data_IF_675077377573
#
_entry.id   IF_675077377573
#
_cell.length_a   1.000
_cell.length_b   1.000
_cell.length_c   1.000
_cell.angle_alpha   90.00
_cell.angle_beta   90.00
_cell.angle_gamma   90.00
#
_symmetry.space_group_name_H-M   'P 1'
#
loop_
_entity.id
_entity.type
_entity.pdbx_description
1 polymer ?
#
# COMPACT_ATOMS: atom_id res chain seq x y z
N UNK A 1 -17.20 3.62 -43.80
CA UNK A 1 -16.47 4.63 -43.16
C UNK A 1 -16.29 4.10 -41.81
N UNK A 2 -14.53 3.62 -41.75
CA UNK A 2 -14.28 3.34 -40.06
C UNK A 2 -13.78 4.84 -39.45
N UNK A 3 -14.25 4.81 -38.08
CA UNK A 3 -14.46 5.73 -37.65
C UNK A 3 -12.85 5.29 -36.65
N UNK A 4 -11.59 6.17 -37.15
CA UNK A 4 -10.69 6.04 -36.43
C UNK A 4 -11.05 6.68 -34.55
N UNK A 5 -10.57 5.79 -33.74
CA UNK A 5 -10.10 5.62 -32.22
C UNK A 5 -8.96 6.43 -31.91
N UNK A 6 -9.02 7.97 -32.22
CA UNK A 6 -7.92 8.36 -31.20
C UNK A 6 -7.84 8.30 -30.36
N UNK A 7 -6.47 8.27 -29.96
CA UNK A 7 -5.79 7.48 -28.42
C UNK A 7 -6.57 8.62 -26.82
N UNK A 8 -6.74 7.58 -26.54
CA UNK A 8 -7.64 8.34 -25.22
C UNK A 8 -7.22 9.26 -24.49
N UNK A 9 -7.59 10.59 -24.46
CA UNK A 9 -6.77 11.44 -23.45
C UNK A 9 -6.31 10.81 -21.76
N UNK A 10 -4.60 11.11 -22.41
CA UNK A 10 -3.87 10.79 -21.09
C UNK A 10 -4.44 11.41 -19.93
N UNK A 11 -4.58 10.79 -19.02
CA UNK A 11 -5.30 10.98 -17.18
C UNK A 11 -4.18 12.58 -16.79
N UNK A 12 -4.92 14.02 -16.31
CA UNK A 12 -4.57 14.57 -15.66
C UNK A 12 -3.48 13.72 -14.46
N UNK A 13 -2.42 15.13 -14.24
CA UNK A 13 -1.26 14.68 -13.13
C UNK A 13 -2.41 14.59 -11.85
N UNK A 14 -1.88 13.71 -10.55
CA UNK A 14 -2.97 13.92 -9.38
C UNK A 14 -2.51 14.45 -8.62
N UNK A 15 -3.50 15.69 -8.59
CA UNK A 15 -2.93 16.83 -6.92
C UNK A 15 -3.00 16.43 -6.09
N UNK A 16 -3.58 15.25 -5.56
CA UNK A 16 -3.40 15.25 -4.04
C UNK A 16 -3.01 13.48 -3.74
N UNK A 17 -2.79 13.26 -2.58
CA UNK A 17 -2.53 11.87 -2.19
C UNK A 17 -3.35 11.48 -1.32
N UNK A 18 -3.79 9.94 -1.41
CA UNK A 18 -4.56 9.61 -0.27
C UNK A 18 -3.81 8.73 0.09
N UNK A 19 -3.80 8.43 1.41
CA UNK A 19 -2.99 7.12 2.25
C UNK A 19 -4.05 6.55 2.97
N UNK A 20 -4.32 5.06 2.34
CA UNK A 20 -5.47 4.78 3.05
C UNK A 20 -4.75 3.18 3.82
N UNK A 21 -5.60 3.35 5.39
CA UNK A 21 -5.08 2.20 6.29
C UNK A 21 -6.18 2.01 6.94
N UNK A 22 -5.77 0.92 7.85
CA UNK A 22 -6.96 -0.38 8.52
C UNK A 22 -7.06 0.38 9.59
N UNK A 23 -5.83 0.76 10.16
CA UNK A 23 -5.99 0.73 12.04
C UNK A 23 -5.98 2.59 12.95
N UNK A 24 -6.11 3.01 13.40
CA UNK A 24 -5.77 4.40 14.37
C UNK A 24 -4.36 4.12 14.66
N UNK A 25 -3.60 3.25 14.97
CA UNK A 25 -2.46 3.13 15.17
C UNK A 25 -1.86 3.23 13.90
N UNK A 26 -1.85 2.88 12.99
CA UNK A 26 -1.23 3.13 11.30
C UNK A 26 -1.49 4.41 10.95
N UNK A 27 -3.16 5.33 11.77
CA UNK A 27 -3.14 5.96 11.02
C UNK A 27 -2.11 7.41 11.95
N UNK A 28 -1.87 7.08 12.86
CA UNK A 28 -1.12 8.00 13.48
C UNK A 28 0.26 7.93 13.29
N UNK A 29 0.71 6.66 13.52
CA UNK A 29 2.30 6.78 12.29
C UNK A 29 2.12 7.54 10.86
N UNK A 30 1.34 7.38 10.27
CA UNK A 30 1.24 7.98 9.02
C UNK A 30 0.57 9.31 9.07
N UNK A 31 0.52 9.92 10.02
CA UNK A 31 0.28 11.67 10.51
C UNK A 31 1.31 11.89 10.86
N UNK A 32 2.28 11.44 11.25
CA UNK A 32 3.13 12.21 12.50
C UNK A 32 4.23 12.39 11.42
N UNK A 33 4.35 11.97 9.96
CA UNK A 33 5.41 12.36 9.29
C UNK A 33 5.32 14.31 8.52
N UNK A 34 6.72 14.75 9.29
CA UNK A 34 6.73 15.94 8.39
C UNK A 34 7.46 16.16 6.89
N UNK A 35 6.60 16.67 6.50
CA UNK A 35 7.56 17.65 5.05
C UNK A 35 7.47 17.12 3.56
N UNK A 36 7.64 18.08 2.24
CA UNK A 36 8.10 17.40 1.39
C UNK A 36 6.33 17.40 0.49
N UNK A 37 5.27 17.50 0.91
CA UNK A 37 4.38 17.07 -0.15
C UNK A 37 4.24 17.85 -1.41
N UNK A 38 4.07 17.40 -2.61
CA UNK A 38 4.16 18.19 -3.41
C UNK A 38 2.19 18.71 -3.84
N UNK A 39 1.40 18.25 -2.64
CA UNK A 39 -0.20 19.08 -2.40
C UNK A 39 -0.89 18.20 -1.39
N UNK A 40 -1.74 18.54 -1.36
CA UNK A 40 -2.91 17.86 -0.30
C UNK A 40 -2.79 16.62 0.27
N UNK A 41 -2.16 15.97 1.28
CA UNK A 41 -2.25 14.45 1.68
C UNK A 41 -3.00 14.36 2.99
N UNK A 42 -3.61 13.20 2.29
CA UNK A 42 -4.88 12.80 3.19
C UNK A 42 -4.72 11.37 3.98
N UNK A 43 -4.87 11.49 5.06
CA UNK A 43 -4.27 10.00 5.97
C UNK A 43 -6.16 9.55 5.99
N UNK A 44 -6.82 8.47 5.39
CA UNK A 44 -8.15 7.82 5.89
C UNK A 44 -7.84 6.45 6.55
N UNK A 45 -8.60 6.36 7.15
CA UNK A 45 -8.15 4.99 8.28
C UNK A 45 -9.89 4.37 7.70
N UNK A 46 -9.85 3.50 7.58
CA UNK A 46 -10.54 2.58 6.51
C UNK A 46 -11.94 1.45 7.71
N UNK A 47 -10.73 1.23 8.47
CA UNK A 47 -11.19 -0.15 9.21
C UNK A 47 -10.68 -1.44 8.56
N UNK A 48 -10.69 -2.68 9.39
CA UNK A 48 -9.95 -3.99 8.81
C UNK A 48 -10.90 -4.51 8.44
N UNK A 49 -10.22 -5.24 6.96
CA UNK A 49 -11.35 -5.74 6.19
C UNK A 49 -11.57 -5.16 4.97
N UNK A 50 -11.87 -6.25 3.80
CA UNK A 50 -11.93 -5.36 2.13
C UNK A 50 -13.00 -4.73 2.18
N UNK A 51 -14.23 -5.39 2.71
CA UNK A 51 -15.51 -4.35 2.58
C UNK A 51 -15.44 -2.93 3.01
N UNK A 52 -14.58 -2.71 3.96
CA UNK A 52 -14.55 -1.56 5.33
C UNK A 52 -13.66 -0.27 4.13
N UNK A 53 -12.47 -0.98 3.77
CA UNK A 53 -11.58 -0.53 3.13
C UNK A 53 -12.15 -0.15 1.52
N UNK A 54 -12.97 -0.67 0.28
CA UNK A 54 -13.52 -0.64 -0.41
C UNK A 54 -14.64 0.67 -0.30
N UNK A 55 -15.25 0.66 0.83
CA UNK A 55 -16.46 2.09 1.40
C UNK A 55 -15.58 3.17 1.54
N UNK A 56 -14.95 3.23 2.85
CA UNK A 56 -14.31 4.41 2.92
C UNK A 56 -13.77 5.23 1.40
N UNK A 57 -12.75 4.10 0.88
CA UNK A 57 -11.80 4.49 -0.17
C UNK A 57 -12.82 5.66 -0.87
N UNK A 58 -14.31 4.32 -1.55
CA UNK A 58 -14.63 4.76 -2.36
C UNK A 58 -15.91 6.46 -2.16
N UNK A 59 -16.12 6.34 -0.78
CA UNK A 59 -16.61 8.01 0.05
C UNK A 59 -15.48 9.06 -0.72
N UNK A 60 -14.12 8.47 0.40
CA UNK A 60 -13.53 9.74 0.37
C UNK A 60 -12.93 10.20 -1.70
N UNK A 61 -12.97 9.12 -2.43
CA UNK A 61 -12.61 9.88 -3.72
C UNK A 61 -13.97 10.64 -4.56
N UNK A 62 -15.26 9.98 -3.68
CA UNK A 62 -16.55 11.09 -4.27
C UNK A 62 -16.55 11.90 -4.17
N UNK A 63 -15.70 12.50 -3.25
CA UNK A 63 -15.71 14.12 -2.62
C UNK A 63 -14.77 14.93 -3.60
N UNK A 64 -14.90 16.39 -4.12
CA UNK A 64 -14.33 16.88 -5.50
C UNK A 64 -13.11 17.26 -4.96
N UNK A 65 -12.02 17.50 -3.59
CA UNK A 65 -10.97 17.57 -3.49
C UNK A 65 -9.79 16.10 -3.81
N UNK A 66 -10.73 15.04 -4.09
CA UNK A 66 -10.21 13.82 -3.66
C UNK A 66 -9.81 13.10 -4.88
N UNK A 67 -11.01 13.67 -6.08
CA UNK A 67 -11.26 13.24 -7.48
C UNK A 67 -10.25 12.61 -7.76
N UNK A 68 -8.98 13.27 -8.50
CA UNK A 68 -7.87 13.41 -8.95
C UNK A 68 -6.89 12.38 -7.99
N UNK A 69 -6.46 12.10 -6.63
CA UNK A 69 -5.57 11.84 -5.75
C UNK A 69 -5.10 10.33 -6.54
N UNK A 70 -3.69 10.73 -6.24
CA UNK A 70 -3.20 9.06 -6.39
C UNK A 70 -3.48 8.36 -4.61
N UNK A 71 -3.15 7.11 -5.46
CA UNK A 71 -3.83 5.97 -3.80
C UNK A 71 -2.68 5.49 -3.68
N UNK A 72 -2.20 5.80 -1.81
CA UNK A 72 -1.41 4.61 -1.62
C UNK A 72 -1.72 3.98 -0.56
N UNK A 73 -2.42 2.53 -0.71
CA UNK A 73 -2.27 1.18 0.26
C UNK A 73 -1.72 1.00 1.61
N UNK A 74 -1.42 1.49 2.59
CA UNK A 74 -0.71 1.56 3.53
C UNK A 74 -0.97 1.02 5.04
N UNK A 75 0.36 0.29 5.62
CA UNK A 75 -0.18 -0.21 6.89
C UNK A 75 0.55 -1.40 7.37
N UNK A 76 0.12 -2.34 8.14
CA UNK A 76 1.13 -3.68 8.43
C UNK A 76 0.15 -5.14 7.51
N UNK A 77 1.27 -5.95 7.74
CA UNK A 77 0.80 -7.19 6.63
C UNK A 77 1.40 -8.37 7.28
N UNK A 78 1.09 -9.41 6.95
CA UNK A 78 1.66 -10.70 7.07
C UNK A 78 2.87 -11.11 5.98
N UNK A 79 4.14 -11.27 6.08
CA UNK A 79 5.18 -11.71 4.94
C UNK A 79 5.30 -13.56 5.25
N UNK A 80 5.05 -13.80 3.74
CA UNK A 80 4.97 -15.37 3.37
C UNK A 80 6.26 -16.17 3.11
N UNK A 81 7.47 -15.37 2.63
CA UNK A 81 8.60 -16.03 2.83
C UNK A 81 9.48 -16.24 3.47
N UNK A 82 10.12 -17.42 3.55
CA UNK A 82 11.29 -17.67 4.99
C UNK A 82 12.47 -16.24 5.09
N UNK A 83 12.82 -16.09 5.76
CA UNK A 83 13.65 -15.11 6.54
C UNK A 83 12.92 -13.36 6.31
N UNK A 84 12.02 -13.16 6.06
CA UNK A 84 11.46 -12.18 6.40
C UNK A 84 11.26 -11.87 8.39
N UNK A 85 11.24 -10.52 8.36
CA UNK A 85 11.58 -9.97 9.61
C UNK A 85 10.33 -9.10 9.85
N UNK A 86 9.59 -9.05 11.19
CA UNK A 86 9.15 -7.40 11.72
C UNK A 86 9.65 -6.38 11.22
N UNK A 87 9.40 -5.43 10.79
CA UNK A 87 10.00 -3.97 10.04
C UNK A 87 10.48 -4.42 8.72
N UNK A 88 10.65 -5.39 8.44
CA UNK A 88 11.08 -5.06 6.50
C UNK A 88 9.38 -4.69 6.01
N UNK A 89 9.75 -4.14 4.65
CA UNK A 89 9.01 -3.61 3.93
C UNK A 89 8.51 -4.46 2.93
N UNK A 90 7.10 -4.38 2.93
CA UNK A 90 6.51 -5.04 1.01
C UNK A 90 5.92 -3.56 0.15
N UNK A 91 7.18 -3.61 -0.61
CA UNK A 91 6.31 -2.69 -2.10
C UNK A 91 5.92 -3.47 -3.21
N UNK A 92 4.50 -3.57 -3.16
CA UNK A 92 3.73 -4.65 -3.78
C UNK A 92 4.11 -4.18 -5.42
N UNK A 93 4.10 -5.43 -6.03
CA UNK A 93 4.04 -5.17 -8.02
C UNK A 93 2.87 -5.14 -8.14
N UNK A 94 2.14 -5.92 -7.60
CA UNK A 94 0.43 -6.34 -7.84
C UNK A 94 0.09 -6.51 -6.51
N UNK A 95 -1.44 -6.06 -6.64
CA UNK A 95 -2.43 -6.57 -5.45
C UNK A 95 -3.27 -7.69 -6.08
N UNK A 96 -3.23 -8.56 -5.32
CA UNK A 96 -4.24 -9.83 -5.83
C UNK A 96 -5.64 -10.16 -4.78
N UNK A 97 -6.74 -9.55 -5.54
CA UNK A 97 -7.82 -9.86 -4.75
C UNK A 97 -8.92 -11.20 -5.44
N UNK A 98 -9.89 -10.99 -4.60
CA UNK A 98 -10.90 -12.11 -5.15
C UNK A 98 -11.45 -11.56 -6.92
N UNK A 99 -11.74 -10.07 -6.83
CA UNK A 99 -12.24 -9.73 -8.51
C UNK A 99 -11.21 -9.28 -9.36
N UNK A 100 -10.03 -9.19 -8.82
CA UNK A 100 -9.42 -8.46 -9.51
C UNK A 100 -7.14 -8.80 -9.57
N UNK A 101 -6.41 -8.45 -10.32
CA UNK A 101 -5.13 -8.01 -9.81
C UNK A 101 -4.97 -6.83 -10.38
N UNK A 102 -4.27 -6.11 -9.82
CA UNK A 102 -4.17 -4.65 -9.81
C UNK A 102 -2.60 -4.20 -10.06
N UNK A 103 -2.05 -4.00 -11.04
CA UNK A 103 -0.58 -3.72 -11.20
C UNK A 103 -0.56 -2.14 -10.17
N UNK A 104 0.61 -2.11 -9.23
CA UNK A 104 1.32 -1.09 -8.81
C UNK A 104 1.78 0.14 -9.68
N UNK A 105 1.83 1.11 -9.86
CA UNK A 105 2.38 2.33 -9.93
C UNK A 105 3.59 2.66 -9.93
N UNK A 106 5.13 2.91 -10.16
CA UNK A 106 6.23 3.26 -9.58
C UNK A 106 6.68 2.56 -8.84
N UNK A 107 6.76 1.43 -8.90
CA UNK A 107 7.62 0.13 -8.01
C UNK A 107 8.39 0.62 -7.82
N UNK A 108 9.41 0.58 -8.39
CA UNK A 108 10.87 1.01 -8.69
C UNK A 108 11.26 2.21 -7.61
N UNK A 109 10.68 3.33 -8.12
CA UNK A 109 10.84 4.62 -7.15
C UNK A 109 10.38 4.50 -5.10
N UNK A 110 9.18 3.69 -5.42
CA UNK A 110 8.85 3.20 -4.21
C UNK A 110 10.51 2.63 -3.19
N UNK A 111 10.66 1.76 -3.73
CA UNK A 111 11.73 0.58 -3.26
C UNK A 111 12.97 1.63 -3.29
N UNK A 112 13.19 2.29 -4.30
CA UNK A 112 15.18 3.57 -3.83
C UNK A 112 14.63 4.92 -2.62
N UNK A 113 13.14 5.32 -3.19
CA UNK A 113 12.89 6.33 -1.88
C UNK A 113 12.73 5.68 -0.35
N UNK A 114 12.45 4.34 -0.25
CA UNK A 114 11.92 3.43 1.01
C UNK A 114 13.55 2.91 1.07
N UNK A 115 14.32 2.50 0.65
CA UNK A 115 15.78 2.03 1.13
C UNK A 115 16.60 3.37 1.57
N UNK A 116 16.27 4.68 1.03
CA UNK A 116 16.68 6.19 1.32
C UNK A 116 16.20 6.69 3.09
N UNK A 117 14.63 6.17 3.32
CA UNK A 117 13.74 6.44 4.28
C UNK A 117 14.12 5.63 5.32
N UNK A 118 14.38 4.29 5.26
CA UNK A 118 14.27 3.85 6.63
C UNK A 118 15.58 2.41 6.08
N UNK A 119 16.77 3.21 5.98
CA UNK A 119 18.61 2.27 6.40
C UNK A 119 18.47 1.28 7.03
N UNK A 120 18.84 0.09 6.81
CA UNK A 120 18.73 -1.16 7.76
C UNK A 120 17.32 -2.00 7.34
N UNK A 121 16.29 -1.51 6.97
CA UNK A 121 15.26 -2.77 6.49
C UNK A 121 14.91 -3.25 4.98
N UNK A 122 15.33 -4.34 4.85
CA UNK A 122 14.83 -4.93 3.91
C UNK A 122 13.62 -4.35 3.22
N UNK A 123 13.69 -4.21 1.84
CA UNK A 123 12.03 -3.75 1.22
C UNK A 123 12.17 -5.02 -0.39
N UNK A 124 11.62 -5.92 0.66
CA UNK A 124 10.71 -6.81 -0.72
C UNK A 124 9.91 -6.01 -1.81
N UNK A 125 9.99 -6.75 -2.80
CA UNK A 125 8.96 -6.65 -3.97
C UNK A 125 8.11 -7.75 -4.82
N UNK A 126 6.88 -7.85 -4.80
CA UNK A 126 6.74 -8.83 -5.90
C UNK A 126 4.50 -8.89 -5.13
N UNK A 127 4.63 -9.72 -5.15
CA UNK A 127 2.66 -10.08 -5.31
C UNK A 127 2.14 -9.81 -3.91
N UNK A 128 1.30 -8.89 -3.43
CA UNK A 128 0.82 -8.86 -2.09
C UNK A 128 -0.66 -9.34 -2.08
N UNK A 129 -0.90 -10.10 -1.92
CA UNK A 129 -2.51 -11.02 -1.62
C UNK A 129 -3.32 -10.62 -0.51
N UNK A 130 -4.57 -10.06 -1.21
CA UNK A 130 -6.08 -10.32 -0.30
C UNK A 130 -6.42 -10.81 0.34
N UNK A 131 -6.86 -11.48 1.87
CA UNK A 131 -7.27 -11.98 2.55
C UNK A 131 -8.65 -11.16 3.35
N UNK A 132 -9.53 -12.06 3.61
CA UNK A 132 -10.78 -11.40 4.31
C UNK A 132 -10.73 -11.88 5.50
N UNK A 133 -9.51 -12.81 6.41
CA UNK A 133 -9.37 -12.97 7.52
C UNK A 133 -8.08 -13.08 7.68
N UNK A 134 -7.50 -13.54 8.94
CA UNK A 134 -6.53 -13.57 9.15
C UNK A 134 -5.82 -14.91 8.91
N UNK A 135 -4.74 -15.14 7.97
CA UNK A 135 -3.94 -16.15 7.74
C UNK A 135 -2.88 -16.63 8.39
N UNK A 136 -3.71 -17.94 8.30
CA UNK A 136 -2.51 -18.25 9.70
C UNK A 136 -1.84 -19.76 9.23
N UNK A 137 -0.47 -20.36 9.58
CA UNK A 137 -0.20 -21.85 9.87
C UNK A 137 0.04 -22.31 7.96
N UNK A 138 -1.31 -23.40 7.82
CA UNK A 138 -0.99 -23.92 6.02
C UNK A 138 -1.32 -23.16 5.50
N UNK A 139 -2.34 -22.08 5.92
CA UNK A 139 -3.00 -21.07 4.57
C UNK A 139 -1.71 -20.61 4.08
N UNK A 140 -1.04 -19.96 5.00
CA UNK A 140 0.20 -19.25 4.19
C UNK A 140 1.38 -20.14 3.54
N UNK A 141 1.23 -21.13 3.68
CA UNK A 141 2.08 -22.00 2.59
C UNK A 141 1.12 -21.96 1.50
N UNK A 142 0.00 -22.39 1.42
CA UNK A 142 -0.84 -22.67 0.40
C UNK A 142 -1.20 -21.12 -0.67
N UNK A 143 -0.85 -19.81 0.69
CA UNK A 143 -0.76 -18.59 -0.15
C UNK A 143 0.59 -18.29 -0.50
N UNK A 144 1.46 -18.65 -0.27
CA UNK A 144 3.43 -18.43 -0.31
C UNK A 144 2.88 -19.50 -2.06
N UNK A 145 2.73 -20.74 -1.96
CA UNK A 145 2.80 -21.45 -3.59
C UNK A 145 2.12 -20.90 -4.76
N UNK A 146 1.33 -19.49 -4.30
CA UNK A 146 0.83 -18.97 -5.69
C UNK A 146 1.68 -17.88 -6.17
N UNK A 147 2.95 -17.71 -5.44
CA UNK A 147 3.90 -16.54 -5.97
C UNK A 147 3.94 -15.61 -4.75
N UNK A 148 2.92 -15.26 -3.90
CA UNK A 148 2.21 -14.23 -3.05
C UNK A 148 3.80 -13.79 -2.17
N UNK A 149 4.18 -12.67 -1.88
CA UNK A 149 4.93 -12.50 -0.96
C UNK A 149 4.75 -12.28 0.62
N UNK A 150 3.45 -11.49 0.34
CA UNK A 150 2.84 -10.97 2.00
C UNK A 150 1.34 -11.04 1.63
N UNK A 151 0.55 -10.93 2.85
CA UNK A 151 -1.08 -10.80 2.67
C UNK A 151 -1.39 -9.89 3.88
N UNK A 152 -2.33 -9.37 3.27
CA UNK A 152 -3.28 -8.07 4.30
C UNK A 152 -4.68 -8.55 3.79
N UNK A 153 -5.28 -7.78 4.69
CA UNK A 153 -7.14 -7.98 4.22
C UNK A 153 -7.84 -6.19 3.53
N UNK A 154 -6.58 -5.40 3.25
CA UNK A 154 -7.25 -4.59 2.34
C UNK A 154 -6.46 -3.60 1.44
N UNK A 155 -5.35 -4.06 1.41
CA UNK A 155 -4.98 -3.68 -0.38
C UNK A 155 -5.17 -3.58 -1.35
N UNK A 156 -5.79 -5.19 -1.72
CA UNK A 156 -6.62 -5.30 -2.98
C UNK A 156 -7.87 -4.53 -2.76
N UNK A 157 -8.64 -4.35 -2.09
CA UNK A 157 -9.71 -3.64 -1.85
C UNK A 157 -9.57 -2.28 -1.93
N UNK A 158 -8.81 -1.73 -1.47
CA UNK A 158 -8.30 -0.37 -1.47
C UNK A 158 -8.10 -0.03 -2.92
N UNK A 159 -6.98 -0.75 -3.17
CA UNK A 159 -6.66 -0.50 -5.14
C UNK A 159 -7.90 -0.23 -6.01
N UNK A 160 -8.46 -1.78 -5.57
CA UNK A 160 -9.93 -1.74 -6.94
C UNK A 160 -10.76 -0.76 -6.03
N UNK A 161 -11.39 -0.42 -5.29
CA UNK A 161 -11.95 1.00 -5.17
C UNK A 161 -11.60 2.08 -5.93
N UNK A 162 -10.13 2.72 -5.51
CA UNK A 162 -9.79 3.54 -6.45
C UNK A 162 -9.94 3.60 -7.97
N UNK A 163 -9.52 2.39 -8.50
CA UNK A 163 -9.34 2.43 -9.61
C UNK A 163 -11.23 2.38 -10.09
N UNK A 164 -12.07 1.52 -9.74
CA UNK A 164 -13.35 1.90 -9.76
C UNK A 164 -13.82 3.63 -10.07
N UNK A 165 -13.35 4.01 -9.10
CA UNK A 165 -13.73 5.78 -8.67
C UNK A 165 -12.97 6.40 -10.20
N UNK A 166 -12.09 5.96 -11.00
CA UNK A 166 -11.63 6.39 -12.08
C UNK A 166 -10.28 6.03 -12.18
N UNK A 167 -9.37 6.24 -13.30
CA UNK A 167 -7.86 5.86 -13.60
C UNK A 167 -7.12 7.06 -12.72
N UNK A 168 -6.28 6.17 -12.33
CA UNK A 168 -5.41 7.20 -11.14
C UNK A 168 -4.15 6.36 -10.68
N UNK A 169 -2.92 6.37 -10.66
CA UNK A 169 -2.13 6.04 -9.82
C UNK A 169 -2.05 5.04 -8.26
N UNK A 170 -1.55 4.14 -8.78
CA UNK A 170 -2.24 3.28 -7.31
C UNK A 170 -0.77 2.70 -6.72
N UNK A 171 -0.69 2.97 -5.37
CA UNK A 171 0.15 1.30 -5.21
C UNK A 171 0.04 1.08 -3.43
N UNK A 172 0.74 0.22 -2.94
CA UNK A 172 0.96 -0.98 -1.64
C UNK A 172 2.33 -0.87 -1.58
N UNK A 173 2.25 -0.06 -0.11
CA UNK A 173 3.41 -0.20 0.63
C UNK A 173 3.15 -0.78 1.92
N UNK A 174 3.52 -1.67 2.64
CA UNK A 174 3.16 -2.81 4.08
C UNK A 174 4.53 -2.77 5.02
N UNK A 175 4.47 -2.83 6.03
CA UNK A 175 5.17 -3.03 6.89
C UNK A 175 5.03 -4.50 7.52
N UNK A 176 5.83 -5.38 7.69
CA UNK A 176 6.11 -6.55 7.64
C UNK A 176 5.77 -6.91 9.61
N UNK A 177 4.72 -7.36 10.13
CA UNK A 177 4.80 -7.04 11.79
C UNK A 177 5.11 -8.74 12.20
N UNK A 178 4.47 -9.99 11.27
CA UNK A 178 4.50 -11.30 11.14
C UNK A 178 4.52 -11.92 10.30
N UNK A 179 5.68 -12.90 10.42
CA UNK A 179 5.90 -14.08 9.58
C UNK A 179 6.45 -15.08 9.67
N UNK A 180 6.89 -15.91 8.86
CA UNK A 180 7.28 -17.38 9.22
C UNK A 180 7.46 -18.39 10.30
N UNK A 181 8.73 -17.28 10.66
CA UNK A 181 9.70 -17.28 11.76
C UNK A 181 9.33 -16.89 12.90
N UNK A 182 8.79 -15.85 12.94
CA UNK A 182 7.93 -14.62 13.71
C UNK A 182 7.08 -14.27 13.96
N UNK A 183 6.32 -15.89 14.44
CA UNK A 183 4.60 -15.13 14.73
C UNK A 183 4.31 -14.22 15.86
N UNK A 184 3.24 -13.74 15.50
CA UNK A 184 2.25 -12.59 16.61
C UNK A 184 2.62 -12.57 18.26
N UNK A 185 2.13 -13.98 18.50
CA UNK A 185 1.47 -15.17 19.28
C UNK A 185 2.99 -15.02 20.52
N UNK A 186 4.11 -14.86 19.95
CA UNK A 186 5.13 -15.10 21.26
C UNK A 186 5.53 -13.64 21.95
N UNK A 187 6.29 -13.57 23.39
CA UNK A 187 6.51 -12.81 23.92
C UNK A 187 7.13 -11.30 23.49
N UNK A 188 7.98 -11.48 22.34
CA UNK A 188 8.36 -10.37 21.67
C UNK A 188 7.65 -9.51 20.86
N UNK A 189 6.18 -9.43 20.74
CA UNK A 189 5.18 -9.14 20.50
C UNK A 189 5.57 -7.04 20.00
N UNK A 190 5.28 -6.57 21.73
CA UNK A 190 5.57 -5.41 22.08
C UNK A 190 6.75 -4.74 21.54
N UNK A 191 8.04 -5.56 21.20
CA UNK A 191 9.02 -5.09 20.47
C UNK A 191 8.90 -5.09 18.98
N UNK A 192 8.34 -5.94 18.40
CA UNK A 192 8.30 -6.15 17.35
C UNK A 192 7.27 -4.54 16.74
N UNK A 193 6.15 -4.34 17.47
CA UNK A 193 4.61 -3.35 17.18
C UNK A 193 5.42 -2.04 17.69
N UNK A 194 6.21 -2.28 18.13
CA UNK A 194 7.25 -0.53 18.60
C UNK A 194 8.19 -0.26 17.05
N UNK A 195 8.65 -1.14 16.50
CA UNK A 195 9.58 -1.49 15.23
C UNK A 195 8.64 -0.85 14.70
N UNK A 196 7.87 -1.90 13.85
CA UNK A 196 6.97 -1.41 12.52
C UNK A 196 6.32 -0.12 12.81
N UNK A 197 5.65 0.25 13.76
CA UNK A 197 5.14 1.56 13.90
C UNK A 197 6.54 2.63 13.65
N UNK A 198 7.76 2.48 14.12
CA UNK A 198 8.76 3.37 14.18
C UNK A 198 8.89 3.69 12.20
N UNK A 199 8.99 2.07 11.81
CA UNK A 199 9.30 1.82 10.29
C UNK A 199 7.87 2.93 9.78
N UNK A 200 6.83 2.55 10.03
CA UNK A 200 5.68 3.03 9.23
C UNK A 200 5.28 4.32 9.16
N UNK A 201 6.11 5.05 10.36
CA UNK A 201 6.21 6.38 10.40
C UNK A 201 7.02 7.09 9.51
N UNK A 202 8.22 6.21 9.41
CA UNK A 202 9.67 6.48 8.34
C UNK A 202 9.27 6.36 6.62
N UNK A 203 8.18 6.16 6.94
CA UNK A 203 8.01 5.93 5.28
C UNK A 203 7.68 7.40 4.76
N UNK A 204 6.66 7.86 5.17
CA UNK A 204 6.06 9.40 4.50
C UNK A 204 6.71 9.80 3.54
N UNK A 205 7.93 10.38 4.02
CA UNK A 205 9.29 10.59 3.27
C UNK A 205 8.48 10.11 1.07
N UNK A 206 8.89 8.47 1.70
CA UNK A 206 9.38 7.84 0.23
C UNK A 206 8.33 8.22 -0.44
N UNK A 207 6.89 7.68 -0.07
CA UNK A 207 5.13 8.08 -0.67
C UNK A 207 5.34 9.72 -0.95
N UNK A 208 5.77 10.80 -0.54
CA UNK A 208 5.80 11.81 -1.06
C UNK A 208 6.41 12.06 -2.03
N UNK A 209 7.60 11.95 -1.75
CA UNK A 209 8.50 11.82 -3.37
C UNK A 209 8.18 10.86 -4.80
N UNK A 210 7.36 9.56 -4.28
CA UNK A 210 6.54 9.12 -5.05
C UNK A 210 5.48 9.96 -5.87
N UNK A 211 4.83 10.45 -5.33
CA UNK A 211 3.87 11.41 -5.61
C UNK A 211 4.57 12.56 -6.53
N UNK A 212 5.57 13.30 -5.98
CA UNK A 212 5.96 14.28 -6.26
C UNK A 212 6.79 14.04 -7.98
N UNK A 213 6.90 12.35 -7.93
CA UNK A 213 7.75 11.96 -9.14
C UNK A 213 6.57 11.45 -10.28
N UNK A 214 5.03 11.70 -9.90
CA UNK A 214 4.21 11.33 -11.05
C UNK A 214 3.66 12.81 -11.32
N UNK A 215 3.87 14.00 -11.20
CA UNK A 215 3.31 14.84 -11.37
C UNK A 215 4.89 15.53 -12.65
N UNK A 216 5.95 14.97 -12.50
CA UNK A 216 6.88 15.20 -13.37
C UNK A 216 6.43 14.42 -14.77
N UNK A 217 6.93 15.20 -16.13
CA UNK A 217 6.52 14.69 -17.47
C UNK A 217 7.72 13.67 -17.54
N UNK A 218 7.21 12.75 -17.97
CA UNK A 218 8.12 11.57 -18.62
C UNK A 218 8.70 11.43 -19.43
N UNK A 219 9.86 11.44 -19.63
CA UNK A 219 10.56 11.67 -21.07
C UNK A 219 10.68 10.51 -21.47
#
# INVERSE_FOLDING_TARGET
MARSSGPSPRPAPPTSLLIACALSIERLALRGGRGGAAGPVTVVRTGMGPGNAEHAVARVLGEPAHRDAAVIASGFCAGLAPGMRPGDLIVAEETRGPRSTITCTGTGLLVDALARAVPGRTVHTGPLTGSDHLVRGRQRAALRSTGALAVDMESAATLHAALASGPRPVAAVRVIVDAPEHELIRIGTVRGGISAFRVLRAVLPAFHEWHRSLLLPRR
#
